data_IF_111309605905
#
_entry.id   IF_111309605905
#
_cell.length_a   1.000
_cell.length_b   1.000
_cell.length_c   1.000
_cell.angle_alpha   90.00
_cell.angle_beta   90.00
_cell.angle_gamma   90.00
#
_symmetry.space_group_name_H-M   'P 1'
#
loop_
_entity.id
_entity.type
_entity.pdbx_description
1 polymer ?
#
# COMPACT_ATOMS: atom_id res chain seq x y z
N UNK A 1 25.38 -4.98 22.32
CA UNK A 1 26.08 -4.52 23.48
C UNK A 1 26.14 -4.70 25.14
N UNK A 2 24.20 -4.97 24.81
CA UNK A 2 23.91 -5.48 26.34
C UNK A 2 23.74 -7.17 26.12
N UNK A 3 23.22 -7.63 24.70
CA UNK A 3 23.45 -8.99 24.71
C UNK A 3 24.77 -9.64 25.23
N UNK A 4 25.71 -8.76 24.86
CA UNK A 4 27.14 -9.52 25.04
C UNK A 4 27.30 -9.63 26.20
N UNK A 5 26.49 -8.60 26.96
CA UNK A 5 27.08 -8.68 28.50
C UNK A 5 26.25 -9.69 29.34
N UNK A 6 24.84 -10.11 28.84
CA UNK A 6 23.86 -10.44 29.49
C UNK A 6 23.54 -11.61 28.49
N UNK A 7 24.04 -12.58 27.95
CA UNK A 7 23.69 -13.22 27.16
C UNK A 7 22.20 -14.15 27.36
N UNK A 8 21.48 -14.04 26.54
CA UNK A 8 20.40 -14.91 25.94
C UNK A 8 19.37 -14.30 27.12
N UNK A 9 19.22 -12.95 27.88
CA UNK A 9 18.51 -12.47 28.54
C UNK A 9 17.44 -11.63 27.78
N UNK A 10 17.96 -10.65 26.96
CA UNK A 10 17.40 -9.97 26.60
C UNK A 10 16.64 -11.05 24.89
N UNK A 11 15.31 -10.89 24.51
CA UNK A 11 14.84 -11.80 23.64
C UNK A 11 13.79 -10.64 22.20
N UNK A 12 14.11 -10.59 21.55
CA UNK A 12 12.91 -9.76 20.31
C UNK A 12 11.86 -10.92 20.08
N UNK A 13 11.12 -9.88 20.09
CA UNK A 13 9.63 -10.60 19.58
C UNK A 13 9.18 -9.48 18.71
N UNK A 14 9.06 -9.88 17.27
CA UNK A 14 8.68 -8.87 16.08
C UNK A 14 6.95 -8.71 16.27
N UNK A 15 6.50 -7.63 15.63
CA UNK A 15 5.12 -7.43 15.46
C UNK A 15 4.58 -8.49 14.10
N UNK A 16 3.61 -9.49 14.37
CA UNK A 16 2.93 -10.24 13.61
C UNK A 16 1.74 -9.77 12.69
N UNK A 17 1.12 -10.07 11.87
CA UNK A 17 -0.13 -10.06 11.15
C UNK A 17 -0.94 -10.69 11.62
N UNK A 18 -2.12 -9.53 12.00
CA UNK A 18 -3.87 -10.50 12.25
C UNK A 18 -4.25 -10.81 11.08
N UNK A 19 -4.22 -12.08 10.47
CA UNK A 19 -5.02 -12.74 9.36
C UNK A 19 -6.38 -12.34 9.57
N UNK A 20 -6.81 -12.84 10.62
CA UNK A 20 -8.43 -12.93 10.68
C UNK A 20 -8.98 -11.64 10.52
N UNK A 21 -8.26 -10.27 10.81
CA UNK A 21 -8.78 -9.04 10.28
C UNK A 21 -9.07 -8.29 9.12
N UNK A 22 -7.87 -8.80 8.36
CA UNK A 22 -7.48 -8.35 7.35
C UNK A 22 -8.16 -9.28 6.12
N UNK A 23 -8.26 -10.71 6.20
CA UNK A 23 -9.37 -11.24 5.69
C UNK A 23 -10.86 -11.74 5.62
N UNK A 24 -10.95 -11.89 7.35
CA UNK A 24 -12.38 -11.96 8.02
C UNK A 24 -13.37 -10.84 8.19
N UNK A 25 -12.99 -9.98 8.45
CA UNK A 25 -13.33 -8.76 8.70
C UNK A 25 -13.65 -7.64 7.16
N UNK A 26 -12.49 -7.75 7.06
CA UNK A 26 -12.41 -6.17 5.73
C UNK A 26 -12.27 -6.88 4.67
N UNK A 27 -12.08 -8.39 4.12
CA UNK A 27 -11.70 -9.11 2.87
C UNK A 27 -12.81 -9.94 2.93
N UNK A 28 -14.29 -9.87 3.19
CA UNK A 28 -15.20 -10.70 2.93
C UNK A 28 -15.43 -11.23 1.51
N UNK A 29 -15.37 -10.53 0.70
CA UNK A 29 -15.52 -11.12 -0.61
C UNK A 29 -14.50 -12.16 -1.36
N UNK A 30 -13.39 -11.92 -1.07
CA UNK A 30 -12.18 -12.50 -1.02
C UNK A 30 -12.25 -13.83 -0.01
N UNK A 31 -12.22 -14.07 1.08
CA UNK A 31 -12.60 -14.65 2.22
C UNK A 31 -13.86 -15.42 1.60
N UNK A 32 -14.89 -15.42 1.00
CA UNK A 32 -16.08 -15.96 0.76
C UNK A 32 -15.38 -16.88 -0.85
N UNK A 33 -14.56 -16.49 -1.53
CA UNK A 33 -13.96 -17.06 -2.43
C UNK A 33 -12.87 -18.23 -2.30
N UNK A 34 -11.99 -18.11 -1.12
CA UNK A 34 -11.20 -18.74 -0.78
C UNK A 34 -12.47 -19.71 -0.02
N UNK A 35 -12.99 -19.56 0.57
CA UNK A 35 -14.18 -20.78 1.56
C UNK A 35 -15.47 -21.39 0.46
N UNK A 36 -15.13 -20.93 -0.57
CA UNK A 36 -15.62 -21.83 -1.95
C UNK A 36 -14.80 -23.29 -2.61
N UNK A 37 -12.93 -22.88 -2.09
CA UNK A 37 -12.52 -23.61 -3.27
C UNK A 37 -11.65 -24.45 -2.11
N UNK A 38 -11.58 -23.95 -0.95
CA UNK A 38 -10.37 -24.90 0.30
C UNK A 38 -11.49 -25.17 1.61
N UNK A 39 -13.03 -25.13 1.73
CA UNK A 39 -13.62 -24.69 2.69
C UNK A 39 -13.34 -24.27 3.89
N UNK A 40 -13.14 -24.15 5.25
CA UNK A 40 -13.46 -23.54 6.43
C UNK A 40 -12.30 -23.28 7.20
N UNK A 41 -11.25 -24.63 7.25
CA UNK A 41 -10.43 -24.29 8.04
C UNK A 41 -9.47 -23.71 8.34
N UNK A 42 -8.97 -23.04 7.07
CA UNK A 42 -8.02 -22.18 6.99
C UNK A 42 -8.38 -20.91 8.37
N UNK A 43 -9.79 -20.49 8.69
CA UNK A 43 -10.32 -19.62 9.90
C UNK A 43 -9.53 -19.99 10.91
N UNK A 44 -9.37 -21.02 11.14
CA UNK A 44 -8.42 -21.62 12.39
C UNK A 44 -7.24 -21.87 12.17
N UNK A 45 -6.72 -22.19 11.03
CA UNK A 45 -5.22 -22.84 10.49
C UNK A 45 -4.88 -22.31 9.63
N UNK A 46 -4.20 -20.83 9.64
CA UNK A 46 -4.11 -20.15 8.59
C UNK A 46 -2.71 -20.77 6.96
N UNK A 47 -2.04 -21.98 7.78
CA UNK A 47 -0.99 -22.88 7.00
C UNK A 47 -1.90 -23.61 5.61
N UNK A 48 -3.08 -23.69 6.08
CA UNK A 48 -4.04 -23.90 5.14
C UNK A 48 -4.51 -23.79 3.60
N UNK A 49 -4.04 -21.74 3.97
CA UNK A 49 -4.19 -20.72 2.71
C UNK A 49 -3.40 -21.09 1.51
N UNK A 50 -2.17 -21.88 1.89
CA UNK A 50 -1.72 -22.86 1.32
C UNK A 50 -2.32 -23.87 0.59
N UNK A 51 -3.58 -24.35 0.52
CA UNK A 51 -4.17 -24.92 -0.24
C UNK A 51 -4.81 -24.23 -1.72
N UNK A 52 -4.64 -23.28 -1.42
CA UNK A 52 -5.58 -22.18 -2.66
C UNK A 52 -4.03 -21.95 -3.53
N UNK A 53 -3.28 -22.02 -3.71
CA UNK A 53 -2.28 -22.02 -4.83
C UNK A 53 -2.65 -23.17 -5.63
N UNK A 54 -3.35 -24.08 -5.59
CA UNK A 54 -3.86 -25.04 -6.41
C UNK A 54 -4.63 -24.87 -7.70
N UNK A 55 -5.06 -23.38 -7.31
CA UNK A 55 -5.95 -22.14 -7.94
C UNK A 55 -5.15 -21.29 -9.00
N UNK A 56 -4.11 -21.12 -8.85
CA UNK A 56 -3.15 -20.36 -9.56
C UNK A 56 -3.23 -19.68 -10.76
N UNK A 57 -3.27 -21.28 -11.77
CA UNK A 57 -3.57 -21.04 -12.61
C UNK A 57 -5.16 -21.46 -13.43
N UNK A 58 -5.99 -21.13 -12.71
CA UNK A 58 -7.57 -21.51 -12.62
C UNK A 58 -7.94 -20.44 -13.43
N UNK A 59 -8.33 -19.77 -14.69
CA UNK A 59 -8.91 -19.19 -15.22
C UNK A 59 -10.40 -18.31 -14.37
N UNK A 60 -11.30 -18.80 -14.53
CA UNK A 60 -12.47 -18.42 -13.49
C UNK A 60 -11.63 -17.84 -12.27
N UNK A 61 -10.84 -18.33 -10.99
CA UNK A 61 -10.50 -17.76 -9.73
C UNK A 61 -9.32 -16.58 -10.51
N UNK A 62 -8.69 -16.32 -10.97
CA UNK A 62 -8.28 -15.36 -11.59
C UNK A 62 -9.05 -14.36 -12.20
N UNK A 63 -10.00 -14.23 -12.79
CA UNK A 63 -11.17 -13.70 -12.92
C UNK A 63 -12.23 -12.83 -11.70
N UNK A 64 -12.75 -13.81 -10.93
CA UNK A 64 -12.97 -13.74 -9.89
C UNK A 64 -12.34 -12.85 -8.81
N UNK A 65 -10.99 -13.17 -9.02
CA UNK A 65 -9.96 -12.47 -7.84
C UNK A 65 -9.76 -10.95 -8.34
N UNK A 66 -9.84 -10.98 -9.44
CA UNK A 66 -9.97 -9.31 -10.38
C UNK A 66 -10.35 -8.69 -10.07
N UNK A 67 -11.87 -9.58 -10.33
CA UNK A 67 -13.36 -8.75 -10.22
C UNK A 67 -13.51 -7.96 -8.58
N UNK A 68 -13.02 -8.78 -7.43
CA UNK A 68 -12.68 -8.40 -6.16
C UNK A 68 -12.20 -7.39 -6.30
N UNK A 69 -10.62 -7.69 -6.71
CA UNK A 69 -10.00 -6.52 -6.69
C UNK A 69 -10.40 -5.03 -6.99
N UNK A 70 -10.54 -5.22 -8.63
CA UNK A 70 -11.63 -3.70 -8.80
C UNK A 70 -12.17 -3.48 -7.97
N UNK A 71 -13.29 -4.14 -7.55
CA UNK A 71 -14.31 -3.02 -6.09
C UNK A 71 -13.31 -2.64 -5.21
N UNK A 72 -12.37 -3.41 -4.76
CA UNK A 72 -12.01 -2.60 -3.49
C UNK A 72 -10.86 -1.44 -4.17
N UNK A 73 -10.09 -1.75 -5.52
CA UNK A 73 -9.99 -0.30 -6.18
C UNK A 73 -10.88 0.91 -6.58
N UNK A 74 -12.23 0.46 -6.54
CA UNK A 74 -13.27 1.35 -6.85
C UNK A 74 -13.62 2.16 -5.28
N UNK A 75 -13.61 1.29 -4.46
CA UNK A 75 -14.31 1.87 -2.99
C UNK A 75 -12.94 2.58 -2.68
N UNK A 76 -11.81 2.61 -2.90
CA UNK A 76 -10.39 3.55 -2.29
C UNK A 76 -10.97 4.74 -3.31
N UNK A 77 -10.88 4.72 -4.20
CA UNK A 77 -10.70 5.49 -5.29
C UNK A 77 -11.88 6.44 -5.00
N UNK A 78 -13.09 6.02 -5.07
CA UNK A 78 -14.11 7.02 -3.84
C UNK A 78 -13.68 7.84 -2.51
N UNK A 79 -12.94 6.86 -2.04
CA UNK A 79 -12.75 7.22 -0.82
C UNK A 79 -11.83 8.40 -0.86
N UNK A 80 -10.96 8.45 -1.99
CA UNK A 80 -9.55 9.51 -1.78
C UNK A 80 -10.57 10.52 -2.68
N UNK A 81 -11.44 10.59 -3.90
CA UNK A 81 -11.71 11.41 -3.64
C UNK A 81 -13.08 12.49 -3.12
N UNK A 82 -13.92 11.62 -2.25
CA UNK A 82 -14.58 12.28 -1.18
C UNK A 82 -13.37 12.91 -0.20
N UNK A 83 -12.47 12.43 -0.05
CA UNK A 83 -11.46 12.67 1.23
C UNK A 83 -10.45 13.76 0.68
N UNK A 84 -9.82 13.58 -0.54
CA UNK A 84 -8.82 14.56 -1.20
C UNK A 84 -9.64 15.50 -2.44
N UNK A 85 -10.41 15.42 -2.88
CA UNK A 85 -10.71 16.04 -4.24
C UNK A 85 -10.23 15.23 -5.27
N UNK A 86 -9.26 14.26 -5.57
CA UNK A 86 -8.46 13.26 -6.52
C UNK A 86 -9.34 12.60 -6.74
N UNK A 87 -9.42 12.38 -8.36
CA UNK A 87 -9.81 11.64 -9.13
C UNK A 87 -8.81 10.54 -9.60
N UNK A 88 -8.97 9.20 -9.38
CA UNK A 88 -8.05 8.23 -9.80
C UNK A 88 -8.50 7.10 -10.33
N UNK A 89 -7.97 6.46 -11.38
CA UNK A 89 -8.36 5.35 -12.19
C UNK A 89 -8.37 4.08 -11.33
N UNK A 90 -9.29 3.05 -11.15
CA UNK A 90 -9.51 2.15 -10.48
C UNK A 90 -8.82 1.32 -10.97
N UNK A 91 -8.42 1.29 -12.37
CA UNK A 91 -7.68 0.37 -13.61
C UNK A 91 -6.10 0.50 -13.44
N UNK A 92 -5.60 2.08 -12.91
CA UNK A 92 -4.16 2.23 -12.65
C UNK A 92 -3.48 1.32 -11.66
N UNK A 93 -2.57 1.03 -11.61
CA UNK A 93 -1.53 0.21 -10.47
C UNK A 93 -1.50 1.05 -9.30
N UNK A 94 -2.28 0.60 -7.77
CA UNK A 94 -2.08 1.57 -7.08
C UNK A 94 -0.58 1.04 -6.29
N UNK A 95 -0.31 1.98 -5.76
CA UNK A 95 1.29 1.42 -4.78
C UNK A 95 1.30 2.49 -3.51
N UNK A 96 1.35 1.64 -2.58
CA UNK A 96 0.76 2.38 -1.38
C UNK A 96 2.05 2.56 -0.41
N UNK A 97 2.61 3.03 -0.17
CA UNK A 97 3.39 3.74 1.25
C UNK A 97 2.96 3.91 2.44
N UNK A 98 2.24 2.92 2.95
CA UNK A 98 1.56 3.26 4.44
C UNK A 98 2.34 3.03 5.64
N UNK A 99 2.81 3.97 6.19
CA UNK A 99 3.91 3.66 7.52
C UNK A 99 3.92 5.50 8.13
N UNK A 100 4.03 5.09 9.37
CA UNK A 100 4.84 6.71 10.18
C UNK A 100 5.55 7.02 9.26
N UNK A 101 5.44 8.86 9.22
CA UNK A 101 6.96 9.11 8.68
C UNK A 101 8.20 8.96 9.94
N UNK A 102 9.56 8.48 9.15
CA UNK A 102 10.48 8.50 10.30
C UNK A 102 11.56 8.68 9.12
N UNK A 103 12.45 8.85 9.21
CA UNK A 103 13.27 8.80 8.31
C UNK A 103 14.45 7.35 7.86
N UNK A 104 14.51 6.60 8.92
CA UNK A 104 14.39 5.24 8.33
C UNK A 104 13.69 4.46 7.78
N UNK A 105 12.12 4.97 7.17
CA UNK A 105 11.44 4.45 6.57
C UNK A 105 11.66 5.06 5.07
N UNK A 106 12.18 6.01 5.00
CA UNK A 106 12.88 6.13 3.61
C UNK A 106 11.74 6.77 2.67
N UNK A 107 10.61 7.47 3.21
CA UNK A 107 9.60 8.14 2.17
C UNK A 107 10.02 9.04 1.13
N UNK A 108 11.41 9.58 1.51
CA UNK A 108 12.08 10.56 0.60
C UNK A 108 12.40 9.87 -0.52
N UNK A 109 13.08 8.35 -0.60
CA UNK A 109 13.32 7.74 -1.69
C UNK A 109 12.40 7.04 -2.50
N UNK A 110 11.14 7.04 -1.87
CA UNK A 110 9.73 7.21 -2.57
C UNK A 110 9.64 8.06 -3.36
N UNK A 111 9.72 9.32 -2.46
CA UNK A 111 9.86 10.73 -3.53
C UNK A 111 10.68 10.79 -4.52
N UNK A 112 11.96 10.58 -4.38
CA UNK A 112 12.44 10.54 -5.94
C UNK A 112 12.40 10.07 -6.93
N UNK A 113 12.11 8.35 -6.44
CA UNK A 113 11.31 7.59 -7.70
C UNK A 113 10.24 8.35 -8.24
N UNK A 114 9.15 8.59 -7.55
CA UNK A 114 8.39 9.52 -7.91
C UNK A 114 8.64 10.49 -8.92
N UNK A 115 9.19 11.32 -8.98
CA UNK A 115 10.20 12.36 -9.64
C UNK A 115 10.82 12.23 -10.40
N UNK A 116 11.50 10.90 -10.28
CA UNK A 116 12.21 10.34 -11.72
C UNK A 116 11.06 9.70 -12.50
N UNK A 117 10.46 9.11 -12.48
CA UNK A 117 8.90 8.96 -12.99
C UNK A 117 8.42 9.83 -13.52
N UNK A 118 8.36 10.91 -13.49
CA UNK A 118 7.58 12.13 -13.31
C UNK A 118 8.39 12.79 -14.60
N UNK A 119 10.01 12.57 -14.56
CA UNK A 119 10.63 13.64 -15.88
C UNK A 119 10.71 12.55 -16.49
N UNK A 120 10.66 11.08 -16.66
CA UNK A 120 10.44 10.28 -17.39
C UNK A 120 9.23 10.51 -18.88
N UNK A 121 7.91 11.03 -17.91
CA UNK A 121 6.89 10.56 -18.74
C UNK A 121 6.69 12.17 -19.43
N UNK A 122 7.41 13.27 -18.90
CA UNK A 122 7.81 14.37 -19.32
C UNK A 122 8.38 14.04 -20.41
N UNK A 123 9.47 13.80 -20.96
CA UNK A 123 10.39 13.83 -21.43
C UNK A 123 10.00 12.70 -22.88
N UNK A 124 8.82 11.98 -22.36
CA UNK A 124 8.76 10.81 -23.14
C UNK A 124 7.28 10.70 -23.15
N UNK A 125 6.50 12.09 -23.61
CA UNK A 125 4.66 11.82 -23.10
C UNK A 125 3.95 10.29 -24.23
N UNK A 126 4.54 10.48 -24.93
CA UNK A 126 3.62 9.06 -25.76
C UNK A 126 4.21 7.53 -25.42
N UNK A 127 5.23 7.46 -24.27
CA UNK A 127 5.31 6.37 -23.65
C UNK A 127 4.52 5.46 -23.63
N UNK A 128 4.09 4.49 -23.60
CA UNK A 128 3.75 3.67 -23.22
C UNK A 128 3.66 2.99 -21.87
N UNK A 129 2.83 3.10 -20.89
CA UNK A 129 3.23 2.96 -19.18
C UNK A 129 1.57 2.41 -18.56
N UNK A 130 2.09 1.80 -18.26
CA UNK A 130 0.53 1.64 -17.16
C UNK A 130 0.79 2.23 -15.91
N UNK A 131 -0.76 3.31 -15.88
CA UNK A 131 -1.20 4.46 -15.26
C UNK A 131 -0.47 3.86 -13.62
N UNK A 132 -0.34 4.57 -12.98
CA UNK A 132 0.13 4.34 -11.77
C UNK A 132 -0.48 5.37 -10.63
N UNK A 133 -1.22 5.24 -9.28
CA UNK A 133 -0.99 6.10 -8.26
C UNK A 133 -0.80 5.58 -7.28
N UNK A 134 0.57 6.39 -6.86
CA UNK A 134 1.01 6.36 -5.18
C UNK A 134 0.39 6.90 -4.20
N UNK A 135 0.28 6.18 -2.88
CA UNK A 135 -0.85 6.47 -2.32
C UNK A 135 0.14 6.94 -0.40
N UNK A 136 0.59 7.30 -0.15
CA UNK A 136 0.87 7.54 1.08
C UNK A 136 -0.08 7.99 2.09
N UNK A 137 0.43 6.99 3.43
CA UNK A 137 -1.15 7.16 4.33
C UNK A 137 -0.19 7.17 5.50
N UNK A 138 0.14 8.32 6.58
CA UNK A 138 0.82 8.69 7.26
C UNK A 138 0.51 9.74 8.38
N UNK A 139 1.14 9.73 9.88
CA UNK A 139 1.01 10.83 10.14
C UNK A 139 2.22 10.50 10.90
N UNK A 140 2.89 11.76 11.36
CA UNK A 140 4.13 12.06 12.43
C UNK A 140 4.00 12.99 13.80
N UNK A 141 5.05 12.51 14.79
CA UNK A 141 4.69 12.95 15.84
C UNK A 141 4.88 14.74 15.83
N UNK A 142 4.43 15.45 16.51
CA UNK A 142 4.12 16.79 16.58
C UNK A 142 5.57 17.66 16.62
N UNK A 143 6.89 17.22 17.07
CA UNK A 143 7.87 17.65 16.97
C UNK A 143 8.68 17.71 16.50
N UNK A 144 8.68 16.08 15.81
CA UNK A 144 9.38 15.68 14.61
C UNK A 144 9.32 16.52 13.25
N UNK A 145 10.19 17.58 13.27
CA UNK A 145 10.75 18.72 12.36
C UNK A 145 10.67 17.90 10.81
N UNK A 146 11.39 17.06 10.76
CA UNK A 146 12.14 16.15 9.64
C UNK A 146 11.24 15.86 8.76
N UNK A 147 9.93 14.69 9.64
CA UNK A 147 9.05 14.18 9.07
C UNK A 147 7.57 15.30 8.54
N UNK A 148 7.62 16.30 9.14
CA UNK A 148 6.66 17.50 8.85
C UNK A 148 7.15 17.74 7.46
N UNK A 149 8.44 18.23 7.26
CA UNK A 149 9.22 18.68 5.64
C UNK A 149 8.66 17.51 5.34
N UNK A 150 8.94 16.08 5.36
CA UNK A 150 8.68 15.22 4.13
C UNK A 150 6.83 15.01 3.85
N UNK A 151 6.16 15.30 4.89
CA UNK A 151 4.61 15.73 4.37
C UNK A 151 4.11 16.40 3.18
N UNK A 152 5.04 18.08 3.73
CA UNK A 152 5.59 18.90 2.85
C UNK A 152 5.60 18.69 1.48
N UNK A 153 6.15 17.84 1.59
CA UNK A 153 7.15 17.56 -0.21
C UNK A 153 6.46 16.62 -0.73
N UNK A 154 5.83 16.19 0.05
CA UNK A 154 5.01 14.46 -0.79
C UNK A 154 3.53 15.75 -1.46
N UNK A 155 3.03 16.75 -0.57
CA UNK A 155 2.10 17.52 -0.99
C UNK A 155 2.08 17.98 -1.73
N UNK A 156 3.44 19.24 -2.01
CA UNK A 156 4.03 20.10 -3.19
C UNK A 156 4.03 18.72 -4.53
N UNK A 157 4.50 17.86 -4.14
CA UNK A 157 4.95 17.06 -5.66
C UNK A 157 3.55 16.47 -6.15
N UNK A 158 2.64 15.95 -4.95
CA UNK A 158 1.18 15.65 -5.26
C UNK A 158 0.70 16.73 -5.99
N UNK A 159 0.62 17.90 -5.71
CA UNK A 159 0.14 18.94 -6.16
C UNK A 159 0.39 18.94 -7.37
N UNK A 160 1.98 19.27 -8.30
CA UNK A 160 2.54 19.41 -9.37
C UNK A 160 2.31 18.57 -10.05
N UNK A 161 2.30 17.66 -9.91
CA UNK A 161 2.01 16.16 -10.61
C UNK A 161 0.45 15.75 -11.03
N UNK A 162 -0.24 16.21 -10.24
CA UNK A 162 -2.02 15.68 -10.30
C UNK A 162 -2.10 16.60 -11.36
N UNK A 163 -2.16 18.07 -11.22
CA UNK A 163 -1.82 19.33 -11.91
C UNK A 163 -1.64 19.12 -13.62
N UNK A 164 -0.65 18.81 -14.02
CA UNK A 164 0.46 18.43 -15.22
C UNK A 164 -0.43 18.18 -16.23
N UNK A 165 -1.06 18.26 -17.27
CA UNK A 165 -1.94 17.81 -17.99
C UNK A 165 -1.29 17.00 -19.20
N UNK A 166 0.50 17.55 -19.04
CA UNK A 166 1.54 17.09 -20.17
C UNK A 166 1.35 15.26 -19.94
N UNK A 167 1.30 14.64 -18.85
CA UNK A 167 1.16 13.34 -18.58
C UNK A 167 -0.12 12.45 -18.48
N UNK A 168 -1.09 13.48 -18.26
CA UNK A 168 -2.17 12.69 -18.17
C UNK A 168 -2.60 12.04 -16.88
N UNK A 169 -3.33 10.98 -17.07
CA UNK A 169 -3.59 10.13 -15.76
C UNK A 169 -2.31 9.36 -15.96
N UNK A 170 -1.28 9.33 -16.33
CA UNK A 170 -0.50 8.32 -15.98
C UNK A 170 0.38 8.43 -14.37
N UNK A 171 0.13 9.26 -14.05
CA UNK A 171 0.75 9.07 -13.21
C UNK A 171 0.13 10.28 -11.64
N UNK A 172 -0.44 9.68 -10.73
CA UNK A 172 -1.01 10.07 -9.72
C UNK A 172 -0.37 9.88 -8.46
N UNK A 173 -0.41 11.12 -7.26
CA UNK A 173 0.08 11.11 -5.97
C UNK A 173 -0.57 11.36 -5.18
N UNK A 174 -1.09 10.61 -4.08
CA UNK A 174 -2.24 11.11 -3.12
C UNK A 174 -1.81 11.08 -1.39
N UNK A 175 -2.03 12.03 -0.72
CA UNK A 175 -1.58 11.78 0.68
C UNK A 175 -2.44 11.77 1.46
N UNK A 176 -2.91 10.38 2.00
CA UNK A 176 -3.63 10.07 3.55
C UNK A 176 -3.44 10.71 4.97
N UNK A 177 -3.61 11.81 5.44
CA UNK A 177 -3.66 12.15 6.72
C UNK A 177 -4.06 11.22 7.61
N UNK A 178 -3.83 11.20 8.50
CA UNK A 178 -3.95 10.86 9.80
C UNK A 178 -4.64 9.17 9.70
N UNK A 179 -3.41 8.73 8.71
CA UNK A 179 -3.30 7.15 8.86
C UNK A 179 -3.75 6.34 10.31
N UNK A 180 -5.06 5.49 10.37
CA UNK A 180 -4.97 4.54 11.62
C UNK A 180 -5.81 3.41 10.73
N UNK A 181 -6.30 2.54 11.86
CA UNK A 181 -6.48 1.14 11.43
C UNK A 181 -7.94 1.59 10.52
N UNK A 182 -8.73 2.02 10.65
CA UNK A 182 -10.12 2.35 9.19
C UNK A 182 -9.61 2.65 7.89
N UNK A 183 -8.41 3.83 8.25
CA UNK A 183 -8.22 4.20 6.39
C UNK A 183 -7.27 3.17 6.22
N UNK A 184 -6.09 2.07 7.27
CA UNK A 184 -5.36 0.92 6.40
C UNK A 184 -6.76 -0.09 6.00
N UNK A 185 -7.45 0.15 6.54
CA UNK A 185 -8.59 -1.44 5.67
C UNK A 185 -9.09 -0.73 4.68
N UNK A 186 -9.21 0.64 4.21
CA UNK A 186 -9.68 0.89 2.52
C UNK A 186 -8.45 0.75 1.72
N UNK A 187 -7.28 0.95 2.58
CA UNK A 187 -5.72 1.08 1.20
C UNK A 187 -5.59 -0.15 1.41
N UNK A 188 -5.42 -1.21 2.03
CA UNK A 188 -4.93 -2.48 2.17
C UNK A 188 -5.25 -3.40 1.15
N UNK A 189 -6.74 -3.05 1.07
CA UNK A 189 -7.86 -3.79 0.23
C UNK A 189 -7.27 -3.35 -0.96
N UNK A 190 -7.39 -2.46 -1.56
CA UNK A 190 -7.19 -2.08 -2.82
C UNK A 190 -5.80 -1.37 -3.35
N UNK A 191 -5.02 -1.70 -2.46
CA UNK A 191 -3.05 -1.54 -3.08
C UNK A 191 -2.72 -2.90 -3.73
N UNK A 192 -2.27 -2.61 -5.09
CA UNK A 192 -1.84 -3.49 -5.81
C UNK A 192 -0.18 -4.03 -5.16
N UNK A 193 0.63 -2.56 -5.51
CA UNK A 193 2.33 -3.11 -4.19
C UNK A 193 2.03 -2.24 -3.07
N UNK A 194 2.62 -3.08 -1.84
CA UNK A 194 2.74 -2.58 -1.08
C UNK A 194 4.64 -1.84 -1.19
N UNK A 195 4.72 -0.92 -1.19
CA UNK A 195 6.25 -0.02 -1.00
C UNK A 195 7.00 -0.36 0.65
N UNK A 196 7.90 -1.22 0.79
CA UNK A 196 8.89 -1.45 1.70
C UNK A 196 10.07 -1.25 1.08
N UNK A 197 10.80 -0.12 2.12
CA UNK A 197 12.17 0.30 1.76
C UNK A 197 12.93 1.13 2.86
N UNK A 198 12.81 0.28 4.40
CA UNK A 198 13.36 0.65 5.29
C UNK A 198 14.94 0.09 5.21
N UNK A 199 15.67 1.51 6.01
CA UNK A 199 16.74 1.27 6.18
C UNK A 199 17.39 -0.09 6.14
N UNK A 200 18.24 -1.22 6.22
CA UNK A 200 18.42 -2.37 6.75
C UNK A 200 18.71 -2.50 7.82
N UNK A 201 18.29 -3.63 8.43
CA UNK A 201 17.83 -3.58 10.29
C UNK A 201 17.52 -2.99 10.74
N UNK A 202 16.14 -2.03 10.73
CA UNK A 202 15.34 -0.91 11.10
C UNK A 202 14.02 -1.16 11.16
N UNK A 203 13.69 -2.78 10.56
CA UNK A 203 12.48 -2.52 10.24
C UNK A 203 12.30 -4.54 9.83
N UNK A 204 11.64 -5.20 10.94
CA UNK A 204 11.18 -6.39 10.17
C UNK A 204 10.04 -6.15 8.93
N UNK A 205 10.23 -6.68 8.38
CA UNK A 205 9.30 -6.72 7.06
C UNK A 205 9.31 -7.91 6.29
#
# INVERSE_FOLDING_TARGET
>A
EFNHKFPNKFKNCTNGIEGRKWLLCDGMELSTLIEELIGNEWKYDFRKLKEFEKYASNQWVQEEFAKIKLKYKKELAEYIKETKGIEVDPNAMFLSHTKRLHAYKRQSMVILGILDLYHELINNPDKDVVPKVFIFGAKSASSYHFAKCVIKVINEVANMINNDTRIGNKLKVVFLENYNVAVAEKIIKGTDVSIQCPTAGQEAS
#
